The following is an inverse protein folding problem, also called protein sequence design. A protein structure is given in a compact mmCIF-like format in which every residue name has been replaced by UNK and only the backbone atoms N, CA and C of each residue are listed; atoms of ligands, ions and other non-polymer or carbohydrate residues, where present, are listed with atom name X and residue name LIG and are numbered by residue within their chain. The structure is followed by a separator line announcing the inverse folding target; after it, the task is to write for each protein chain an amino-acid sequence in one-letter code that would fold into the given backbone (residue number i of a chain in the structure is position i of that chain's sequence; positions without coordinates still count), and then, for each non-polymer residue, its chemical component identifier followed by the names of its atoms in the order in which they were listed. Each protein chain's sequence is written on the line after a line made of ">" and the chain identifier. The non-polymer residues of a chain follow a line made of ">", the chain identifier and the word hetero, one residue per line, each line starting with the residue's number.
data_IF_722017614133
#
_entry.id   IF_722017614133
#
_cell.length_a   1.000
_cell.length_b   1.000
_cell.length_c   1.000
_cell.angle_alpha   90.00
_cell.angle_beta   90.00
_cell.angle_gamma   90.00
#
_symmetry.space_group_name_H-M   'P 1'
#
loop_
_entity.id
_entity.type
_entity.pdbx_description
1 polymer ?
#
# COMPACT_ATOMS: atom_id res chain seq x y z
N UNK A 1 25.17 -23.34 -14.62
CA UNK A 1 23.81 -23.48 -14.21
C UNK A 1 22.93 -22.87 -15.60
N UNK A 2 21.73 -23.45 -15.86
CA UNK A 2 21.18 -22.83 -16.89
C UNK A 2 20.10 -22.15 -16.87
N UNK A 3 20.27 -21.08 -17.45
CA UNK A 3 19.10 -20.20 -17.25
C UNK A 3 18.13 -20.55 -18.51
N UNK A 4 16.78 -20.19 -18.16
CA UNK A 4 15.90 -20.39 -19.34
C UNK A 4 14.58 -19.59 -19.02
N UNK A 5 14.55 -18.45 -20.32
CA UNK A 5 13.39 -17.85 -20.14
C UNK A 5 12.01 -18.60 -20.61
N UNK A 6 11.55 -18.35 -19.71
CA UNK A 6 9.24 -18.88 -20.17
C UNK A 6 8.27 -17.47 -20.82
N UNK A 7 8.20 -17.60 -21.37
CA UNK A 7 7.06 -16.58 -22.09
C UNK A 7 5.86 -17.26 -22.11
N UNK A 8 5.06 -16.25 -21.49
CA UNK A 8 4.14 -17.04 -21.19
C UNK A 8 2.83 -15.59 -21.78
N UNK A 9 2.32 -15.76 -22.53
CA UNK A 9 1.18 -15.52 -23.88
C UNK A 9 0.03 -15.41 -22.77
N UNK A 10 -0.40 -13.72 -22.46
CA UNK A 10 -1.96 -14.08 -21.72
C UNK A 10 -2.37 -12.44 -22.63
N UNK A 11 -3.80 -12.33 -22.89
CA UNK A 11 -4.62 -11.19 -23.30
C UNK A 11 -4.25 -10.15 -24.72
N UNK A 12 -3.77 -10.80 -25.65
CA UNK A 12 -4.12 -10.79 -26.87
C UNK A 12 -2.97 -9.82 -27.77
N UNK A 13 -1.69 -9.43 -27.10
CA UNK A 13 -0.48 -9.27 -27.50
C UNK A 13 0.27 -10.72 -28.55
N UNK A 14 0.91 -10.21 -29.38
CA UNK A 14 1.53 -11.28 -30.64
C UNK A 14 2.37 -11.78 -29.29
N UNK A 15 3.33 -13.02 -29.56
CA UNK A 15 4.49 -13.59 -28.95
C UNK A 15 5.89 -12.70 -29.13
N UNK A 16 5.65 -12.49 -30.68
CA UNK A 16 6.94 -11.35 -30.97
C UNK A 16 6.70 -10.38 -30.50
N UNK A 17 6.15 -9.64 -29.80
CA UNK A 17 6.13 -8.57 -29.01
C UNK A 17 6.54 -8.56 -27.44
N UNK A 18 5.98 -10.15 -27.43
CA UNK A 18 6.53 -10.40 -25.55
C UNK A 18 8.09 -10.67 -25.66
N UNK A 19 8.38 -11.56 -26.61
CA UNK A 19 9.64 -11.35 -27.65
C UNK A 19 11.06 -10.21 -26.91
N UNK A 20 10.45 -9.79 -27.80
CA UNK A 20 11.08 -8.61 -28.39
C UNK A 20 11.52 -7.25 -26.72
N UNK A 21 9.92 -7.25 -26.19
CA UNK A 21 10.60 -6.39 -24.78
C UNK A 21 11.24 -7.73 -23.71
N UNK A 22 11.15 -8.78 -24.01
CA UNK A 22 12.46 -9.47 -23.25
C UNK A 22 13.46 -9.39 -23.44
N UNK A 23 13.48 -9.64 -24.43
CA UNK A 23 14.64 -9.25 -25.40
C UNK A 23 15.95 -8.14 -25.30
N UNK A 24 14.83 -6.85 -25.09
CA UNK A 24 15.17 -5.80 -24.59
C UNK A 24 15.59 -5.54 -23.06
N UNK A 25 14.90 -6.41 -22.32
CA UNK A 25 15.29 -6.18 -20.75
C UNK A 25 16.53 -7.01 -20.34
N UNK A 26 16.46 -8.03 -20.44
CA UNK A 26 17.30 -9.52 -20.48
C UNK A 26 18.64 -9.86 -21.52
N UNK A 27 18.12 -9.56 -22.88
CA UNK A 27 19.64 -9.95 -23.36
C UNK A 27 18.79 -11.09 -24.66
N UNK A 28 19.88 -11.81 -25.36
CA UNK A 28 19.32 -12.98 -26.14
C UNK A 28 19.33 -14.37 -25.03
N UNK A 29 18.43 -14.88 -24.90
CA UNK A 29 18.32 -16.21 -23.78
C UNK A 29 17.41 -17.40 -24.44
N UNK A 30 18.05 -18.89 -24.29
CA UNK A 30 17.20 -19.66 -24.33
C UNK A 30 15.49 -19.63 -24.00
N UNK A 31 14.40 -19.41 -24.73
CA UNK A 31 13.49 -18.98 -24.45
C UNK A 31 12.31 -20.54 -25.05
N UNK A 32 11.31 -20.85 -24.01
CA UNK A 32 10.19 -21.55 -23.77
C UNK A 32 8.77 -21.25 -23.90
N UNK A 33 8.17 -21.04 -25.13
CA UNK A 33 6.65 -20.30 -24.93
C UNK A 33 6.17 -21.43 -24.18
N UNK A 34 5.43 -20.35 -23.13
CA UNK A 34 4.06 -21.85 -22.43
C UNK A 34 2.46 -20.95 -22.69
N UNK A 35 1.69 -21.85 -23.68
CA UNK A 35 0.40 -21.55 -24.18
C UNK A 35 -0.59 -22.02 -23.54
N UNK A 36 -1.39 -21.56 -23.40
CA UNK A 36 -2.88 -22.23 -22.81
C UNK A 36 -3.56 -23.60 -23.67
N UNK A 37 -3.82 -24.55 -23.28
CA UNK A 37 -4.64 -25.74 -23.83
C UNK A 37 -5.67 -25.16 -25.01
N UNK A 38 -5.65 -25.32 -26.27
CA UNK A 38 -6.60 -24.64 -27.60
C UNK A 38 -6.34 -23.31 -27.04
N UNK A 39 -5.44 -22.62 -26.99
CA UNK A 39 -4.76 -20.73 -28.02
C UNK A 39 -4.15 -21.33 -29.22
N UNK A 40 -4.48 -20.93 -29.91
CA UNK A 40 -4.29 -20.57 -31.52
C UNK A 40 -3.14 -19.86 -32.00
N UNK A 41 -2.77 -18.78 -31.30
CA UNK A 41 -1.74 -17.98 -31.37
C UNK A 41 -0.41 -18.02 -32.15
N UNK A 42 -0.24 -17.85 -32.71
CA UNK A 42 0.98 -18.66 -33.96
C UNK A 42 2.51 -18.30 -32.92
N UNK A 43 3.09 -19.10 -32.82
CA UNK A 43 4.92 -18.89 -32.16
C UNK A 43 5.51 -19.03 -33.00
N UNK A 44 6.43 -17.92 -33.10
CA UNK A 44 7.34 -17.69 -33.81
C UNK A 44 8.25 -19.31 -34.20
N UNK A 45 8.57 -19.39 -35.77
CA UNK A 45 9.47 -20.25 -36.28
C UNK A 45 10.87 -20.59 -35.59
N UNK A 46 10.94 -21.91 -35.15
CA UNK A 46 12.08 -22.19 -34.38
C UNK A 46 12.21 -21.50 -32.80
N UNK A 47 11.27 -21.12 -32.00
CA UNK A 47 11.05 -21.23 -30.63
C UNK A 47 9.95 -22.79 -30.42
N UNK A 48 10.94 -22.78 -29.26
CA UNK A 48 10.10 -24.65 -28.78
C UNK A 48 8.67 -23.94 -27.70
N UNK A 49 7.33 -24.33 -28.06
CA UNK A 49 6.50 -24.11 -27.16
C UNK A 49 5.70 -25.57 -26.52
N UNK A 50 5.05 -25.35 -25.50
CA UNK A 50 4.50 -26.45 -24.57
C UNK A 50 3.29 -25.93 -24.45
N UNK A 51 2.33 -26.82 -23.81
CA UNK A 51 1.16 -26.65 -23.74
C UNK A 51 1.19 -26.42 -21.65
N UNK A 52 0.26 -25.09 -21.23
CA UNK A 52 0.59 -24.99 -19.83
C UNK A 52 0.55 -26.80 -19.12
N UNK A 53 -1.07 -27.00 -19.03
CA UNK A 53 -0.58 -28.74 -18.64
C UNK A 53 -0.01 -29.47 -18.90
N UNK A 54 1.17 -29.24 -19.97
CA UNK A 54 2.35 -30.08 -20.18
C UNK A 54 4.15 -29.49 -19.40
N UNK A 55 3.90 -28.13 -19.32
CA UNK A 55 4.95 -27.65 -18.47
C UNK A 55 5.48 -28.76 -17.61
N UNK A 56 6.97 -28.89 -17.43
CA UNK A 56 7.65 -29.74 -16.58
C UNK A 56 9.13 -29.27 -16.34
N UNK A 57 9.28 -28.52 -15.38
CA UNK A 57 10.60 -27.86 -14.60
C UNK A 57 11.98 -28.99 -15.02
N UNK A 58 13.14 -28.33 -15.29
CA UNK A 58 14.19 -29.51 -15.30
C UNK A 58 15.31 -28.92 -14.53
N UNK A 59 14.92 -30.02 -13.69
CA UNK A 59 16.24 -29.98 -12.68
C UNK A 59 17.63 -29.20 -12.84
N UNK A 60 18.08 -28.22 -12.14
CA UNK A 60 19.08 -27.61 -11.92
C UNK A 60 19.44 -26.19 -12.99
N UNK A 61 18.05 -25.83 -13.52
CA UNK A 61 17.46 -24.69 -14.14
C UNK A 61 17.14 -23.99 -13.49
N UNK A 62 17.37 -22.25 -13.73
CA UNK A 62 17.17 -21.33 -13.15
C UNK A 62 15.86 -20.76 -14.19
N UNK A 63 14.53 -20.04 -13.90
CA UNK A 63 13.69 -19.61 -14.79
C UNK A 63 13.31 -18.49 -14.58
N UNK A 64 13.15 -17.97 -15.63
CA UNK A 64 12.35 -16.40 -15.63
C UNK A 64 11.30 -16.53 -16.29
N UNK A 65 10.14 -16.27 -15.74
CA UNK A 65 8.73 -16.61 -16.56
C UNK A 65 8.34 -14.48 -16.88
N UNK A 66 8.43 -14.48 -18.35
CA UNK A 66 7.58 -13.15 -18.50
C UNK A 66 6.45 -13.53 -18.97
N UNK A 67 5.37 -12.73 -18.05
CA UNK A 67 4.25 -12.11 -18.09
C UNK A 67 3.96 -11.03 -18.76
N UNK A 68 2.87 -10.77 -19.45
CA UNK A 68 2.30 -9.78 -20.16
C UNK A 68 0.72 -8.84 -19.61
N UNK A 69 0.65 -9.26 -18.39
CA UNK A 69 -1.10 -8.77 -17.98
C UNK A 69 -1.58 -9.91 -17.77
N UNK A 70 -1.84 -10.67 -16.68
CA UNK A 70 -2.79 -11.80 -16.27
C UNK A 70 -3.15 -11.90 -14.96
N UNK A 71 -4.37 -12.84 -14.60
CA UNK A 71 -4.39 -12.68 -13.35
C UNK A 71 -3.79 -14.06 -12.90
N UNK A 72 -3.66 -13.83 -11.64
CA UNK A 72 -2.65 -15.25 -10.44
C UNK A 72 -2.90 -16.46 -10.99
N UNK A 73 -4.55 -16.31 -11.04
CA UNK A 73 -5.04 -18.01 -11.42
C UNK A 73 -4.28 -18.61 -12.51
N UNK A 74 -4.47 -17.70 -13.51
CA UNK A 74 -3.87 -17.88 -14.86
C UNK A 74 -2.56 -18.65 -15.24
N UNK A 75 -1.48 -18.00 -14.06
CA UNK A 75 -0.22 -18.52 -13.75
C UNK A 75 -0.01 -19.57 -13.04
N UNK A 76 -1.28 -20.09 -12.12
CA UNK A 76 -1.02 -21.09 -10.83
C UNK A 76 -0.52 -22.12 -11.49
N UNK A 77 -1.36 -22.97 -12.55
CA UNK A 77 -0.52 -24.50 -12.93
C UNK A 77 1.08 -24.92 -12.94
N UNK A 78 1.38 -23.78 -13.68
CA UNK A 78 2.87 -23.81 -13.77
C UNK A 78 4.05 -23.48 -12.64
N UNK A 79 3.43 -22.19 -11.92
CA UNK A 79 4.33 -21.65 -10.69
C UNK A 79 4.20 -22.58 -9.25
N UNK A 80 3.08 -23.42 -9.41
CA UNK A 80 2.71 -24.59 -8.50
C UNK A 80 3.63 -25.78 -9.01
N UNK A 81 3.90 -25.95 -10.54
CA UNK A 81 5.12 -26.70 -10.67
C UNK A 81 6.50 -26.42 -10.33
N UNK A 82 6.84 -25.24 -11.01
CA UNK A 82 8.25 -24.43 -10.50
C UNK A 82 8.68 -24.74 -9.11
N UNK A 83 7.60 -24.16 -8.17
CA UNK A 83 7.20 -24.60 -6.72
C UNK A 83 7.93 -25.87 -6.08
N UNK A 84 6.80 -27.14 -6.63
CA UNK A 84 7.05 -28.47 -6.53
C UNK A 84 8.21 -28.98 -6.73
N UNK A 85 9.13 -28.26 -8.00
CA UNK A 85 10.24 -28.94 -8.46
C UNK A 85 11.08 -28.66 -7.56
N UNK A 86 11.46 -27.27 -7.16
CA UNK A 86 12.32 -26.69 -6.05
C UNK A 86 13.08 -26.28 -7.10
N UNK A 87 13.12 -25.37 -7.95
CA UNK A 87 14.19 -25.05 -8.64
C UNK A 87 13.88 -23.72 -8.37
N UNK A 88 14.72 -22.48 -9.24
CA UNK A 88 14.60 -21.16 -8.85
C UNK A 88 13.98 -20.47 -9.67
N UNK A 89 13.35 -19.97 -9.46
CA UNK A 89 12.36 -18.77 -10.74
C UNK A 89 12.20 -17.47 -10.37
N UNK A 90 11.83 -16.50 -10.78
CA UNK A 90 11.65 -15.66 -11.14
C UNK A 90 10.46 -14.87 -12.15
N UNK A 91 9.10 -14.50 -11.26
CA UNK A 91 8.29 -13.60 -12.37
C UNK A 91 8.51 -12.30 -12.79
N UNK A 92 8.22 -11.92 -13.86
CA UNK A 92 8.21 -10.28 -14.68
C UNK A 92 7.06 -10.50 -15.50
N UNK A 93 6.59 -9.18 -14.62
CA UNK A 93 5.20 -8.80 -15.44
C UNK A 93 5.44 -7.30 -16.12
N UNK A 94 5.72 -7.22 -17.61
CA UNK A 94 5.94 -6.41 -18.66
C UNK A 94 4.99 -5.35 -18.65
N UNK A 95 3.90 -5.40 -18.11
CA UNK A 95 2.89 -4.09 -17.54
C UNK A 95 3.22 -3.67 -16.12
N UNK A 96 3.79 -4.07 -15.23
CA UNK A 96 3.78 -3.11 -14.28
C UNK A 96 4.92 -3.24 -13.53
N UNK A 97 6.20 -3.22 -14.34
CA UNK A 97 7.75 -3.70 -13.90
C UNK A 97 8.01 -4.16 -12.31
N UNK A 98 6.70 -4.81 -11.93
CA UNK A 98 7.06 -5.63 -10.65
C UNK A 98 7.47 -6.95 -10.60
N UNK A 99 8.31 -7.37 -10.16
CA UNK A 99 8.83 -8.71 -9.95
C UNK A 99 8.29 -9.60 -8.72
N UNK A 100 8.20 -10.63 -8.74
CA UNK A 100 7.55 -11.51 -7.72
C UNK A 100 8.58 -12.52 -7.55
N UNK A 101 9.55 -13.27 -6.40
CA UNK A 101 9.93 -14.45 -6.05
C UNK A 101 8.97 -14.84 -4.95
N UNK A 102 9.52 -16.28 -4.34
CA UNK A 102 9.26 -17.21 -3.86
C UNK A 102 10.43 -18.12 -3.56
N UNK A 103 10.82 -17.74 -2.34
CA UNK A 103 12.23 -18.51 -1.89
C UNK A 103 12.51 -18.62 -0.51
N UNK A 104 12.71 -19.96 -0.22
CA UNK A 104 12.73 -20.56 1.22
C UNK A 104 13.29 -19.88 2.08
N UNK A 105 12.64 -19.61 3.13
CA UNK A 105 13.09 -19.29 5.00
C UNK A 105 11.65 -19.30 5.70
N UNK A 106 11.59 -20.33 6.66
CA UNK A 106 10.12 -20.89 6.89
C UNK A 106 9.03 -20.37 5.84
N UNK A 107 7.82 -21.51 5.64
CA UNK A 107 7.14 -21.38 5.02
C UNK A 107 5.93 -20.27 5.12
N UNK A 108 6.59 -19.06 5.46
CA UNK A 108 5.56 -17.90 5.57
C UNK A 108 4.81 -16.92 4.07
N UNK A 109 3.33 -17.12 4.69
CA UNK A 109 2.68 -16.40 4.16
C UNK A 109 2.25 -15.13 4.45
N UNK A 110 2.43 -14.05 4.11
CA UNK A 110 2.04 -12.42 4.38
C UNK A 110 0.88 -12.00 3.42
N UNK A 111 -0.13 -11.75 3.97
CA UNK A 111 -1.56 -11.04 3.29
C UNK A 111 -1.40 -9.24 3.83
N UNK A 112 -1.12 -8.57 3.00
CA UNK A 112 -1.04 -7.15 2.97
C UNK A 112 -2.16 -6.85 2.22
N UNK A 113 -3.02 -5.35 2.94
CA UNK A 113 -3.49 -4.86 2.16
C UNK A 113 -2.66 -3.87 1.19
N UNK A 114 -3.44 -3.09 0.15
CA UNK A 114 -2.52 -1.97 -0.83
C UNK A 114 -3.42 -0.91 -0.57
N UNK A 115 -3.43 -0.30 0.60
CA UNK A 115 -4.18 0.98 1.04
C UNK A 115 -3.36 2.26 1.45
N UNK A 116 -2.22 2.36 1.81
CA UNK A 116 -1.16 3.26 2.09
C UNK A 116 0.30 3.02 1.86
N UNK A 117 1.29 3.85 2.05
CA UNK A 117 2.59 4.24 2.00
C UNK A 117 3.45 3.35 2.59
N UNK A 118 2.82 2.50 4.19
CA UNK A 118 3.07 1.38 4.22
C UNK A 118 3.43 0.58 4.13
N UNK A 119 1.85 -0.16 4.15
CA UNK A 119 1.64 -1.27 3.29
C UNK A 119 2.84 -1.64 1.93
N UNK A 120 2.52 -0.68 1.14
CA UNK A 120 3.08 -0.28 0.27
C UNK A 120 5.01 -0.84 0.14
N UNK A 121 5.38 -0.41 1.08
CA UNK A 121 6.70 -0.60 1.66
C UNK A 121 7.34 -1.81 1.76
N UNK A 122 5.89 -2.30 3.03
CA UNK A 122 6.10 -3.84 3.43
C UNK A 122 6.22 -4.26 1.93
N UNK A 123 5.11 -4.90 0.99
CA UNK A 123 5.03 -5.29 0.34
C UNK A 123 6.92 -5.14 -1.09
N UNK A 124 7.08 -4.10 -0.94
CA UNK A 124 8.87 -3.85 -1.61
C UNK A 124 9.67 -4.14 -0.62
N UNK A 125 9.89 -4.19 0.54
CA UNK A 125 10.84 -5.06 1.58
C UNK A 125 10.45 -6.56 1.30
N UNK A 126 8.93 -7.14 1.38
CA UNK A 126 8.88 -8.76 0.92
C UNK A 126 9.90 -9.05 -0.60
N UNK A 127 9.33 -8.37 -1.62
CA UNK A 127 9.54 -8.68 -2.60
C UNK A 127 11.31 -8.72 -2.79
N UNK A 128 12.10 -7.77 -2.17
CA UNK A 128 13.62 -7.87 -2.14
C UNK A 128 14.15 -8.83 -1.30
N UNK A 129 13.49 -9.58 -0.42
CA UNK A 129 13.56 -10.51 0.64
C UNK A 129 13.02 -11.85 0.02
N UNK A 130 12.42 -11.97 -1.08
CA UNK A 130 11.76 -12.95 -1.89
C UNK A 130 10.74 -13.66 -1.05
N UNK A 131 10.15 -12.98 -0.32
CA UNK A 131 9.36 -13.34 1.18
C UNK A 131 7.92 -13.52 -0.22
N UNK A 132 6.86 -14.79 0.09
CA UNK A 132 5.75 -15.18 -0.06
C UNK A 132 4.64 -14.03 0.33
N UNK A 133 4.06 -13.24 -0.55
CA UNK A 133 2.91 -12.46 0.17
C UNK A 133 1.35 -12.94 -0.85
N UNK A 134 0.16 -12.33 -0.57
CA UNK A 134 -0.99 -11.95 -1.09
C UNK A 134 -1.45 -10.78 -0.85
N UNK A 135 -1.63 -9.92 -2.11
CA UNK A 135 -2.04 -8.65 -1.70
C UNK A 135 -4.06 -8.69 -1.51
N UNK A 136 -4.39 -7.98 -1.08
CA UNK A 136 -6.14 -7.45 -1.02
C UNK A 136 -6.48 -6.14 -1.37
N UNK A 137 -7.40 -5.90 -1.88
CA UNK A 137 -7.72 -4.72 -2.42
C UNK A 137 -8.73 -4.00 -1.24
N UNK A 138 -8.50 -4.22 0.43
CA UNK A 138 -9.43 -3.39 1.26
C UNK A 138 -8.86 -2.23 1.56
N UNK A 139 -9.64 -1.09 1.11
CA UNK A 139 -9.52 0.23 2.16
C UNK A 139 -9.42 -0.24 3.17
N UNK A 140 -9.06 0.98 4.10
CA UNK A 140 -8.59 1.78 5.28
C UNK A 140 -10.10 1.03 6.12
N UNK A 141 -9.41 -0.22 7.57
CA UNK A 141 -10.27 -0.99 7.80
C UNK A 141 -10.54 -2.58 7.48
N UNK A 142 -8.93 -2.65 6.24
CA UNK A 142 -9.20 -4.15 5.76
C UNK A 142 -9.01 -5.02 7.05
N UNK A 143 -10.12 -6.38 6.65
CA UNK A 143 -10.44 -7.45 7.82
C UNK A 143 -10.00 -8.71 7.14
N UNK A 144 -9.79 -9.60 8.17
CA UNK A 144 -10.14 -11.07 8.08
C UNK A 144 -10.84 -11.10 7.65
N UNK A 145 -12.41 -10.82 8.07
CA UNK A 145 -13.82 -10.97 7.90
C UNK A 145 -13.66 -10.85 5.93
N UNK A 146 -13.48 -10.10 5.40
CA UNK A 146 -14.00 -9.44 4.06
C UNK A 146 -12.72 -9.81 3.10
N UNK A 147 -11.81 -10.40 3.43
CA UNK A 147 -10.89 -10.93 2.43
C UNK A 147 -11.35 -11.92 1.23
N UNK A 148 -11.05 -11.23 0.06
CA UNK A 148 -11.73 -11.77 -1.41
C UNK A 148 -12.03 -13.12 -1.17
N UNK A 149 -13.19 -13.29 -2.10
CA UNK A 149 -12.77 -15.05 -2.39
C UNK A 149 -12.09 -15.78 -2.42
N UNK A 150 -11.44 -15.16 -3.66
CA UNK A 150 -10.16 -15.77 -4.54
C UNK A 150 -8.88 -15.74 -3.32
N UNK A 151 -8.42 -14.70 -2.59
CA UNK A 151 -7.76 -14.89 -1.55
C UNK A 151 -7.90 -15.66 -0.73
N UNK A 152 -9.35 -16.12 -0.04
CA UNK A 152 -9.36 -17.39 0.66
C UNK A 152 -9.38 -18.50 0.26
N UNK A 153 -9.52 -18.87 -1.07
CA UNK A 153 -9.83 -20.16 -1.84
C UNK A 153 -7.56 -20.35 -2.28
N UNK A 154 -7.00 -19.33 -2.21
CA UNK A 154 -5.74 -19.59 -2.50
C UNK A 154 -4.98 -19.98 -0.84
N UNK A 155 -5.39 -19.75 -0.21
CA UNK A 155 -4.91 -19.69 1.21
C UNK A 155 -5.42 -21.11 1.65
N UNK A 156 -6.20 -21.44 1.40
CA UNK A 156 -6.65 -22.72 1.56
C UNK A 156 -6.21 -24.22 1.06
N UNK A 157 -5.88 -23.62 -0.18
CA UNK A 157 -5.03 -24.74 -1.08
C UNK A 157 -3.74 -24.53 -0.99
N UNK A 158 -2.90 -23.52 -0.32
CA UNK A 158 -1.77 -23.37 0.11
C UNK A 158 -1.75 -24.72 1.96
N UNK A 159 -2.26 -24.10 2.16
CA UNK A 159 -2.62 -25.10 3.58
C UNK A 159 -3.03 -26.14 3.27
N UNK A 160 -3.51 -26.92 2.15
CA UNK A 160 -3.78 -28.56 1.81
C UNK A 160 -2.44 -29.11 1.58
N UNK A 161 -1.68 -28.01 0.43
CA UNK A 161 -0.65 -28.68 0.53
C UNK A 161 0.35 -28.41 1.30
N UNK A 162 0.84 -27.66 2.11
CA UNK A 162 2.02 -27.02 3.03
C UNK A 162 1.32 -26.66 4.51
N UNK A 163 0.81 -27.86 5.58
CA UNK A 163 -0.20 -27.63 6.57
C UNK A 163 0.88 -26.96 7.17
N UNK A 164 2.15 -26.59 7.22
CA UNK A 164 2.76 -26.04 7.82
C UNK A 164 3.00 -24.55 7.81
N UNK A 165 2.75 -24.16 6.92
CA UNK A 165 2.53 -22.75 6.51
C UNK A 165 2.23 -21.54 7.29
N UNK A 166 2.86 -20.97 7.81
CA UNK A 166 2.74 -19.58 8.54
C UNK A 166 2.09 -18.54 7.73
N UNK A 167 0.63 -18.22 8.29
CA UNK A 167 -0.07 -17.02 8.01
C UNK A 167 0.32 -15.59 8.65
N UNK A 168 0.52 -14.65 7.73
CA UNK A 168 0.39 -13.38 8.84
C UNK A 168 0.10 -12.55 8.03
N UNK A 169 -1.52 -11.56 8.80
CA UNK A 169 -2.00 -10.94 8.50
C UNK A 169 -1.50 -9.30 8.95
N UNK A 170 -1.14 -8.44 7.71
CA UNK A 170 -0.46 -6.97 8.01
C UNK A 170 -1.82 -6.19 8.16
N UNK A 171 -2.14 -5.59 9.55
CA UNK A 171 -3.10 -4.90 9.36
C UNK A 171 -4.43 -5.20 9.84
N UNK A 172 -4.92 -6.49 9.32
CA UNK A 172 -6.24 -7.02 9.32
C UNK A 172 -7.14 -7.61 10.65
N UNK A 173 -7.75 -6.25 10.80
CA UNK A 173 -8.98 -6.02 11.79
C UNK A 173 -9.35 -7.85 11.98
N UNK A 174 -9.93 -7.66 13.13
CA UNK A 174 -10.84 -9.11 13.66
C UNK A 174 -10.13 -9.92 13.57
N UNK A 175 -10.73 -11.37 14.27
CA UNK A 175 -10.08 -12.58 14.69
C UNK A 175 -8.99 -13.36 13.24
N UNK A 176 -8.30 -13.30 13.78
CA UNK A 176 -6.98 -14.01 12.84
C UNK A 176 -7.54 -15.35 12.36
N UNK A 177 -7.68 -15.36 10.75
CA UNK A 177 -8.07 -16.28 10.20
C UNK A 177 -7.17 -17.37 10.14
N UNK A 178 -7.32 -18.86 9.61
CA UNK A 178 -6.37 -19.95 9.02
C UNK A 178 -5.21 -20.56 9.86
N UNK A 179 -5.53 -19.77 11.26
CA UNK A 179 -4.42 -20.12 12.22
C UNK A 179 -3.08 -19.57 11.89
N UNK A 180 -3.27 -18.05 11.58
CA UNK A 180 -2.43 -17.06 11.25
C UNK A 180 -2.64 -16.52 12.30
N UNK A 181 -1.30 -15.54 12.19
CA UNK A 181 -1.16 -14.20 13.13
C UNK A 181 -1.48 -12.92 12.56
N UNK A 182 -1.64 -11.67 13.50
CA UNK A 182 -1.91 -10.50 12.98
C UNK A 182 -0.98 -9.44 13.52
N UNK A 183 -0.39 -8.67 12.37
CA UNK A 183 0.94 -7.96 12.83
C UNK A 183 0.19 -6.48 12.65
N UNK A 184 0.48 -5.59 13.59
CA UNK A 184 -0.24 -4.21 13.69
C UNK A 184 0.36 -3.34 14.69
N UNK A 185 -0.09 -2.24 14.83
CA UNK A 185 -0.20 -1.68 16.00
C UNK A 185 -1.03 -0.22 16.18
N UNK A 186 -2.20 -0.76 15.26
CA UNK A 186 -3.22 0.45 15.74
C UNK A 186 -4.34 -0.30 16.90
N UNK A 187 -5.28 0.88 17.62
CA UNK A 187 -6.16 0.47 18.11
C UNK A 187 -7.62 0.77 17.81
N UNK A 188 -8.25 -0.18 17.88
CA UNK A 188 -9.72 -0.83 17.36
C UNK A 188 -10.43 -0.34 18.49
N UNK A 189 -11.73 -0.20 18.37
CA UNK A 189 -12.74 -0.68 19.56
C UNK A 189 -13.18 -1.88 20.01
N UNK A 190 -12.89 -2.33 20.98
CA UNK A 190 -12.74 -3.61 21.22
C UNK A 190 -11.43 -4.89 20.87
N UNK A 191 -10.48 -3.98 20.23
CA UNK A 191 -9.39 -4.59 19.54
C UNK A 191 -8.13 -3.84 19.89
N UNK A 192 -7.51 -4.11 21.18
CA UNK A 192 -5.68 -3.68 21.33
C UNK A 192 -5.11 -4.12 20.53
N UNK A 193 -4.35 -3.89 19.65
CA UNK A 193 -3.20 -4.13 19.11
C UNK A 193 -1.95 -3.30 19.03
N UNK A 194 -1.94 -2.22 20.00
CA UNK A 194 -0.92 -0.93 19.99
C UNK A 194 0.46 -1.93 20.23
N UNK A 195 1.42 -1.43 19.50
CA UNK A 195 2.70 -1.95 19.70
C UNK A 195 3.67 -0.81 19.41
N UNK A 196 4.95 -0.73 19.96
CA UNK A 196 5.65 0.20 19.98
C UNK A 196 6.27 0.60 18.47
N UNK A 197 6.30 -0.40 17.73
CA UNK A 197 6.51 -0.98 16.73
C UNK A 197 5.78 -0.27 15.38
N UNK A 198 6.32 -0.19 14.37
CA UNK A 198 5.22 -0.21 12.90
C UNK A 198 5.02 -1.66 12.76
N UNK A 199 3.80 -1.87 11.87
CA UNK A 199 3.97 -3.11 11.11
C UNK A 199 5.40 -3.35 9.79
N UNK A 200 5.78 -2.46 9.32
CA UNK A 200 7.01 -2.21 8.51
C UNK A 200 7.99 -3.16 9.58
N UNK A 201 7.90 -2.31 10.37
CA UNK A 201 9.48 -2.88 11.62
C UNK A 201 9.94 -4.05 12.11
N UNK A 202 8.20 -4.63 12.35
CA UNK A 202 7.66 -5.91 13.21
C UNK A 202 8.28 -6.61 12.07
N UNK A 203 7.45 -6.97 10.72
CA UNK A 203 7.89 -7.44 9.54
C UNK A 203 9.45 -7.54 9.15
N UNK A 204 10.18 -6.40 9.05
CA UNK A 204 11.72 -6.28 9.14
C UNK A 204 12.49 -7.27 10.09
N UNK A 205 11.93 -7.24 11.35
CA UNK A 205 12.16 -7.98 12.41
C UNK A 205 11.78 -9.46 11.85
N UNK A 206 10.94 -9.96 11.71
CA UNK A 206 10.40 -11.23 11.29
C UNK A 206 11.42 -11.58 10.31
N UNK A 207 11.89 -10.62 9.22
CA UNK A 207 12.49 -11.04 8.20
C UNK A 207 14.00 -11.39 8.25
N UNK A 208 14.13 -10.41 8.94
CA UNK A 208 15.94 -10.67 9.67
C UNK A 208 16.60 -9.75 8.82
N UNK A 209 16.09 -8.31 8.52
CA UNK A 209 16.42 -7.89 8.06
C UNK A 209 16.58 -6.15 9.05
N UNK A 210 17.64 -5.18 8.40
CA UNK A 210 17.43 -3.72 8.82
C UNK A 210 16.72 -2.70 8.09
N UNK A 211 15.53 -1.85 8.30
CA UNK A 211 15.28 -0.81 7.87
C UNK A 211 16.87 0.30 7.13
N UNK A 212 16.23 0.32 5.81
CA UNK A 212 17.29 1.17 5.20
C UNK A 212 16.66 2.62 5.64
N UNK A 213 17.08 4.18 5.31
CA UNK A 213 16.81 5.51 5.51
C UNK A 213 15.56 5.85 5.17
N UNK A 214 14.97 5.19 3.93
CA UNK A 214 13.54 5.59 3.47
C UNK A 214 12.48 4.74 4.06
N UNK A 215 12.67 3.61 4.25
CA UNK A 215 11.85 2.24 5.43
C UNK A 215 11.70 3.05 6.64
N UNK A 216 12.70 3.74 7.23
CA UNK A 216 12.70 4.08 8.79
C UNK A 216 11.86 5.52 8.58
N UNK A 217 11.97 6.16 7.59
CA UNK A 217 11.07 7.62 7.83
C UNK A 217 9.35 6.71 7.25
N UNK A 218 9.31 6.00 6.64
CA UNK A 218 7.87 5.40 6.54
C UNK A 218 7.13 4.60 7.38
N UNK A 219 8.27 3.75 8.43
CA UNK A 219 7.82 3.28 9.55
C UNK A 219 7.39 4.26 10.70
N UNK A 220 8.29 5.76 10.57
CA UNK A 220 7.84 6.28 11.85
C UNK A 220 7.10 7.86 11.31
N UNK A 221 6.52 8.19 10.00
CA UNK A 221 5.46 8.58 9.95
C UNK A 221 3.89 7.88 9.94
N UNK A 222 3.94 6.53 9.57
CA UNK A 222 2.93 5.42 10.02
C UNK A 222 2.96 5.51 11.55
N UNK A 223 3.74 5.35 12.22
CA UNK A 223 3.56 5.70 13.67
C UNK A 223 2.94 7.54 14.79
N UNK A 224 3.83 7.74 13.72
CA UNK A 224 3.48 9.53 14.20
C UNK A 224 3.05 10.52 13.26
N UNK A 225 3.11 10.42 12.41
CA UNK A 225 3.57 11.62 10.47
C UNK A 225 4.70 12.21 11.04
N UNK A 226 4.24 13.09 10.13
CA UNK A 226 5.44 14.42 10.05
C UNK A 226 6.15 14.61 11.19
N UNK A 227 5.51 14.84 12.61
CA UNK A 227 5.96 15.16 13.68
C UNK A 227 7.13 13.86 14.19
N UNK A 228 6.99 12.54 13.62
CA UNK A 228 7.86 11.47 14.17
C UNK A 228 9.13 11.17 13.24
N UNK A 229 8.83 11.70 12.00
CA UNK A 229 9.82 12.12 10.84
C UNK A 229 10.70 13.23 11.43
N UNK A 230 10.34 14.11 12.18
CA UNK A 230 11.43 15.32 12.54
C UNK A 230 11.93 14.63 13.73
N UNK A 231 11.40 14.54 14.55
CA UNK A 231 11.78 14.27 15.72
C UNK A 231 12.38 13.23 16.12
N UNK A 232 12.30 11.99 15.39
CA UNK A 232 12.98 11.16 15.82
C UNK A 232 13.98 10.83 14.77
N UNK A 233 14.34 11.39 13.67
CA UNK A 233 15.17 10.54 12.57
C UNK A 233 15.35 12.27 12.12
N UNK A 234 15.49 13.36 12.40
CA UNK A 234 16.08 14.34 11.96
C UNK A 234 15.81 14.64 10.50
N UNK A 235 14.40 14.29 9.88
CA UNK A 235 13.92 14.20 8.36
C UNK A 235 14.30 15.37 8.25
N UNK A 236 14.63 15.84 6.97
CA UNK A 236 15.01 17.13 5.84
C UNK A 236 13.63 17.03 5.22
N UNK A 237 13.28 18.68 4.84
CA UNK A 237 12.19 18.91 4.19
C UNK A 237 11.65 18.01 2.89
N UNK A 238 12.72 17.66 2.18
CA UNK A 238 12.81 16.70 0.84
C UNK A 238 12.08 15.46 1.37
N UNK A 239 12.79 14.66 2.44
CA UNK A 239 12.44 13.77 3.01
C UNK A 239 11.41 13.15 3.67
N UNK A 240 10.09 14.05 3.98
CA UNK A 240 9.31 14.52 4.24
C UNK A 240 8.10 14.25 3.23
N UNK A 241 8.56 15.13 2.18
CA UNK A 241 7.96 15.57 0.95
C UNK A 241 7.28 14.31 0.28
N UNK A 242 8.86 13.21 0.03
CA UNK A 242 9.10 11.75 -0.54
C UNK A 242 8.00 10.88 0.41
N UNK A 243 8.36 11.34 1.09
CA UNK A 243 7.52 9.88 2.16
C UNK A 243 5.65 10.19 2.03
N UNK A 244 5.55 11.14 2.15
CA UNK A 244 4.38 11.96 1.78
C UNK A 244 3.91 11.57 1.03
N UNK A 245 4.30 11.93 -0.50
CA UNK A 245 3.78 11.71 -1.67
C UNK A 245 3.42 10.54 -2.21
N UNK A 246 4.32 9.43 -1.39
CA UNK A 246 4.38 7.92 -1.55
C UNK A 246 2.84 7.38 -1.20
N UNK A 247 2.63 7.76 0.31
CA UNK A 247 1.72 7.61 1.29
C UNK A 247 0.71 7.97 0.15
N UNK A 248 0.62 9.34 0.11
CA UNK A 248 -0.53 10.06 -0.54
C UNK A 248 -1.35 9.16 -2.10
N UNK A 249 -0.09 8.80 -2.92
CA UNK A 249 -0.23 8.30 -3.92
C UNK A 249 -0.72 6.39 -3.69
N UNK A 250 -0.46 6.15 -2.66
CA UNK A 250 -1.03 4.46 -2.50
C UNK A 250 -2.14 4.69 -1.77
N UNK A 251 -3.07 6.04 -1.05
CA UNK A 251 -4.20 6.27 -0.75
C UNK A 251 -5.09 6.51 -1.70
N UNK A 252 -4.90 6.37 -3.06
CA UNK A 252 -5.06 7.04 -4.59
C UNK A 252 -5.39 8.26 -4.98
N UNK A 253 -4.74 8.78 -4.38
CA UNK A 253 -4.75 10.24 -4.36
C UNK A 253 -3.88 10.83 -6.06
N UNK A 254 -4.78 11.31 -6.49
CA UNK A 254 -4.15 11.26 -8.01
C UNK A 254 -3.44 13.19 -8.22
N UNK A 255 -2.99 13.03 -9.41
CA UNK A 255 -2.51 14.11 -9.20
C UNK A 255 -3.15 15.57 -9.83
N UNK A 256 -4.23 15.24 -10.19
CA UNK A 256 -5.81 16.42 -10.45
C UNK A 256 -5.87 17.11 -9.00
N UNK A 257 -5.98 15.77 -8.17
CA UNK A 257 -6.47 16.24 -6.60
C UNK A 257 -5.20 17.28 -6.08
N UNK A 258 -3.80 16.63 -6.52
CA UNK A 258 -3.12 17.45 -5.94
C UNK A 258 -2.78 18.93 -6.53
N UNK A 259 -2.95 19.06 -7.59
CA UNK A 259 -3.00 20.07 -8.34
C UNK A 259 -3.88 21.06 -7.89
N UNK A 260 -5.91 20.49 -7.43
CA UNK A 260 -6.60 21.12 -6.69
C UNK A 260 -6.11 21.82 -5.32
N UNK A 261 -5.87 20.75 -4.87
CA UNK A 261 -5.23 20.81 -3.48
C UNK A 261 -4.53 22.41 -3.59
N UNK A 262 -3.08 22.58 -4.08
CA UNK A 262 -2.45 23.46 -4.22
C UNK A 262 -2.70 24.84 -4.94
N UNK A 263 -3.80 25.19 -5.75
CA UNK A 263 -4.72 25.94 -6.30
C UNK A 263 -5.40 26.36 -5.18
N UNK A 264 -6.27 25.48 -4.58
CA UNK A 264 -7.32 25.78 -3.40
C UNK A 264 -6.56 26.77 -2.11
N UNK A 265 -5.22 26.07 -1.81
CA UNK A 265 -4.30 26.62 -0.98
C UNK A 265 -3.95 28.12 -1.26
N UNK A 266 -3.42 28.40 -2.44
CA UNK A 266 -2.74 29.39 -3.28
C UNK A 266 -4.14 30.64 -2.82
N UNK A 267 -5.49 29.83 -3.57
CA UNK A 267 -6.48 30.79 -3.41
C UNK A 267 -6.92 31.93 -2.44
N UNK A 268 -6.34 30.92 -1.37
CA UNK A 268 -7.34 31.79 0.49
C UNK A 268 -5.85 32.49 0.86
N UNK A 269 -4.96 32.56 0.34
CA UNK A 269 -3.58 32.69 1.24
C UNK A 269 -3.42 31.61 2.36
N UNK A 270 -3.30 30.45 1.99
CA UNK A 270 -3.73 29.78 2.87
C UNK A 270 -1.46 28.89 3.25
N UNK A 271 -0.93 29.36 2.49
CA UNK A 271 0.40 29.18 3.19
C UNK A 271 0.60 30.31 4.26
N UNK A 272 0.39 31.69 3.90
CA UNK A 272 0.65 33.25 4.72
C UNK A 272 -0.23 33.21 6.31
N UNK A 273 -1.66 33.06 6.38
CA UNK A 273 -2.58 32.29 7.04
C UNK A 273 -2.07 31.38 7.81
N UNK A 274 -1.44 30.28 7.47
CA UNK A 274 -0.62 29.15 8.27
C UNK A 274 1.08 29.63 8.96
N UNK A 275 1.34 30.25 8.67
CA UNK A 275 2.37 31.10 8.97
C UNK A 275 2.62 31.96 10.19
N UNK A 276 1.00 32.42 9.95
CA UNK A 276 0.87 33.21 11.24
C UNK A 276 -0.29 32.77 12.48
N UNK A 277 -0.59 31.22 12.24
CA UNK A 277 -1.23 30.80 13.41
C UNK A 277 -3.07 31.27 12.70
N UNK A 278 -2.81 31.78 11.63
CA UNK A 278 -4.61 31.51 11.75
C UNK A 278 -5.81 30.51 10.74
N UNK A 279 -6.62 30.80 11.21
CA UNK A 279 -7.76 29.25 10.69
C UNK A 279 -7.49 29.54 9.06
N UNK A 280 -7.38 28.43 8.70
CA UNK A 280 -7.16 27.97 7.20
C UNK A 280 -8.38 27.51 6.88
N UNK A 281 -9.54 28.07 5.82
CA UNK A 281 -10.15 27.43 5.24
C UNK A 281 -10.31 26.52 3.76
N UNK A 282 -10.67 25.62 3.40
CA UNK A 282 -10.03 25.40 2.46
C UNK A 282 -11.77 24.58 1.51
N UNK A 283 -12.02 24.41 0.52
CA UNK A 283 -13.60 24.37 -0.47
C UNK A 283 -12.33 23.25 -1.40
N UNK A 284 -12.84 22.00 -1.14
CA UNK A 284 -12.34 20.95 -2.25
C UNK A 284 -13.58 20.22 -2.90
N UNK A 285 -13.36 19.67 -4.05
CA UNK A 285 -14.39 18.96 -4.67
C UNK A 285 -14.60 17.52 -4.77
N UNK A 286 -13.85 17.28 -3.50
CA UNK A 286 -13.05 15.62 -2.76
C UNK A 286 -12.71 15.92 -1.53
N UNK A 287 -13.10 14.72 -0.91
CA UNK A 287 -12.68 14.74 0.65
C UNK A 287 -11.39 13.31 1.17
N UNK A 288 -10.41 13.55 0.16
CA UNK A 288 -8.89 13.30 0.41
C UNK A 288 -8.53 14.38 0.72
N UNK A 289 -8.15 14.70 2.00
CA UNK A 289 -7.65 16.07 2.83
C UNK A 289 -6.32 16.05 2.52
N UNK A 290 -5.51 15.32 2.87
CA UNK A 290 -3.98 14.72 3.33
C UNK A 290 -3.37 15.55 1.74
N UNK A 291 -4.10 15.67 0.93
CA UNK A 291 -3.37 16.19 -0.01
C UNK A 291 -3.60 17.58 0.48
N UNK A 292 -3.88 18.22 0.76
CA UNK A 292 -4.11 19.76 1.53
C UNK A 292 -3.26 19.57 3.07
N UNK A 293 -3.66 18.90 3.62
CA UNK A 293 -3.13 19.26 5.32
C UNK A 293 -1.20 19.07 5.12
N UNK A 294 -1.05 17.78 4.69
CA UNK A 294 0.51 17.67 4.11
C UNK A 294 1.15 18.76 3.77
N UNK A 295 0.87 19.59 3.01
CA UNK A 295 1.63 21.06 2.39
C UNK A 295 1.32 21.95 3.33
N UNK A 296 0.24 21.91 3.78
CA UNK A 296 0.15 23.18 4.92
C UNK A 296 1.13 22.71 6.53
N UNK A 297 1.60 21.49 6.50
CA UNK A 297 1.92 21.21 7.95
C UNK A 297 3.11 21.66 8.47
N UNK A 298 4.03 21.66 7.25
CA UNK A 298 5.34 22.62 7.98
C UNK A 298 5.21 24.33 7.92
N UNK A 299 4.24 24.74 7.62
CA UNK A 299 4.26 26.05 8.28
C UNK A 299 3.75 26.47 9.07
N UNK A 300 3.15 25.67 9.62
CA UNK A 300 2.38 25.60 11.73
C UNK A 300 3.65 25.74 12.31
N UNK A 301 4.11 26.68 13.03
CA UNK A 301 4.82 26.95 14.25
C UNK A 301 5.27 26.02 15.24
N UNK A 302 4.25 25.49 15.74
CA UNK A 302 3.98 25.21 17.19
C UNK A 302 3.20 23.78 17.08
N UNK A 303 2.84 23.30 16.13
CA UNK A 303 2.31 21.56 15.64
C UNK A 303 0.78 22.19 15.83
N UNK A 304 0.11 23.62 15.89
CA UNK A 304 -1.17 23.83 15.96
C UNK A 304 -1.73 24.13 14.66
N UNK A 305 -2.44 23.26 13.77
CA UNK A 305 -3.28 22.76 13.79
C UNK A 305 -4.77 23.85 13.64
N UNK A 306 -4.83 24.60 12.36
CA UNK A 306 -6.19 25.32 12.42
C UNK A 306 -6.58 25.53 10.96
N UNK A 307 -6.41 23.75 10.32
CA UNK A 307 -7.46 23.72 8.97
C UNK A 307 -8.48 23.07 9.08
N UNK A 308 -9.25 23.98 8.08
CA UNK A 308 -11.12 23.29 7.87
C UNK A 308 -11.01 22.64 6.45
N UNK A 309 -11.13 21.84 5.67
CA UNK A 309 -11.16 21.32 4.49
C UNK A 309 -13.05 20.96 4.82
N UNK A 310 -13.39 21.78 3.79
CA UNK A 310 -14.82 21.46 3.17
C UNK A 310 -14.81 20.88 2.18
N UNK A 311 -15.66 19.34 1.89
CA UNK A 311 -16.03 18.91 0.82
C UNK A 311 -16.69 19.09 -0.02
N UNK A 312 -16.97 19.35 -1.45
CA UNK A 312 -18.30 19.15 -1.92
C UNK A 312 -19.25 18.17 -2.43
N UNK A 313 -19.01 17.05 -1.18
CA UNK A 313 -20.15 15.79 -1.70
C UNK A 313 -20.49 16.06 0.37
N UNK A 314 -20.35 17.31 1.02
CA UNK A 314 -20.80 17.55 2.15
C UNK A 314 -19.96 16.96 3.59
N UNK A 315 -19.04 16.39 3.19
CA UNK A 315 -17.65 16.15 4.34
C UNK A 315 -16.94 17.51 4.68
N UNK A 316 -16.73 17.32 6.04
CA UNK A 316 -15.67 18.88 6.57
C UNK A 316 -14.92 18.08 7.52
N UNK A 317 -13.72 18.24 7.26
CA UNK A 317 -12.66 17.70 8.33
C UNK A 317 -11.57 18.91 9.04
N UNK A 318 -11.71 19.03 10.34
CA UNK A 318 -11.38 20.20 11.11
C UNK A 318 -9.44 19.21 11.86
N UNK A 319 -8.41 19.70 11.86
CA UNK A 319 -7.26 19.64 11.87
C UNK A 319 -7.29 21.01 13.18
N UNK A 320 -6.89 20.36 14.48
CA UNK A 320 -6.61 21.22 15.08
C UNK A 320 -6.57 21.15 16.74
N UNK A 321 -6.88 21.90 17.36
CA UNK A 321 -6.74 21.89 19.07
C UNK A 321 -7.70 20.68 19.70
N UNK A 322 -7.07 19.47 20.39
CA UNK A 322 -7.68 18.53 20.92
C UNK A 322 -9.25 18.96 21.59
N UNK A 323 -9.35 19.81 22.62
CA UNK A 323 -10.34 20.57 23.28
C UNK A 323 -11.50 21.03 21.95
N UNK A 324 -11.28 21.37 20.75
CA UNK A 324 -11.59 22.06 19.73
C UNK A 324 -13.00 20.95 19.01
N UNK A 325 -12.00 20.01 18.73
CA UNK A 325 -12.06 18.80 18.39
C UNK A 325 -13.54 17.89 19.25
N UNK A 326 -12.96 17.88 20.47
CA UNK A 326 -13.64 17.69 21.26
C UNK A 326 -15.74 18.09 21.14
N UNK A 327 -15.32 19.49 21.16
CA UNK A 327 -16.19 20.05 21.07
C UNK A 327 -17.24 20.48 19.87
N UNK A 328 -16.54 20.41 18.80
CA UNK A 328 -17.16 19.78 17.47
C UNK A 328 -17.68 18.51 17.37
N UNK A 329 -17.17 17.28 17.95
CA UNK A 329 -17.92 15.74 18.02
C UNK A 329 -19.32 16.28 18.95
N UNK A 330 -19.18 16.66 20.25
CA UNK A 330 -20.30 17.19 20.94
C UNK A 330 -21.29 17.92 20.03
N UNK A 331 -21.56 18.86 19.32
CA UNK A 331 -21.94 19.46 18.27
C UNK A 331 -22.93 19.06 17.19
N UNK A 332 -21.57 18.16 16.24
CA UNK A 332 -21.70 17.65 15.68
C UNK A 332 -21.96 16.30 14.77
N UNK A 333 -21.64 15.58 15.92
CA UNK A 333 -21.32 14.34 15.92
C UNK A 333 -19.83 13.58 14.97
N UNK A 334 -20.27 12.71 14.18
CA UNK A 334 -18.86 12.30 13.53
C UNK A 334 -18.12 11.61 14.42
N UNK A 335 -16.42 11.63 13.16
CA UNK A 335 -15.37 10.73 14.03
C UNK A 335 -14.20 11.51 14.37
N UNK A 336 -13.34 11.18 15.00
CA UNK A 336 -12.47 12.23 15.73
C UNK A 336 -11.10 10.99 15.64
N UNK A 337 -9.57 11.52 16.43
CA UNK A 337 -8.96 10.78 16.32
C UNK A 337 -7.63 11.94 17.00
N UNK A 338 -6.46 11.23 17.17
CA UNK A 338 -5.34 11.86 17.84
C UNK A 338 -5.67 12.29 19.37
N UNK A 339 -5.52 13.41 19.58
CA UNK A 339 -5.61 13.36 21.12
C UNK A 339 -6.86 14.39 21.40
N UNK A 340 -8.17 13.71 20.67
CA UNK A 340 -9.42 14.52 21.33
C UNK A 340 -9.47 14.48 23.00
N UNK A 341 -10.05 15.68 23.15
CA UNK A 341 -10.64 16.82 24.53
C UNK A 341 -9.12 17.41 24.87
N UNK A 342 -8.09 16.87 24.48
CA UNK A 342 -6.93 17.25 25.23
C UNK A 342 -6.39 18.49 24.87
N UNK A 343 -6.35 20.02 25.73
CA UNK A 343 -6.16 20.96 25.03
C UNK A 343 -4.65 21.27 25.31
N UNK A 344 -4.13 22.04 23.57
CA UNK A 344 -3.35 22.32 23.66
C UNK A 344 -2.52 20.91 22.73
N UNK A 345 -2.97 19.71 22.33
CA UNK A 345 -2.52 18.90 21.39
C UNK A 345 -3.28 18.68 19.79
N UNK A 346 -2.84 18.08 19.08
CA UNK A 346 -2.82 18.02 17.73
C UNK A 346 -4.07 16.97 18.08
N UNK A 347 -5.22 17.14 17.51
CA UNK A 347 -6.33 15.86 17.27
C UNK A 347 -7.10 16.41 15.86
N UNK A 348 -7.68 14.97 15.38
CA UNK A 348 -8.85 16.01 14.14
C UNK A 348 -10.30 15.70 14.30
N UNK A 349 -11.19 16.00 13.75
CA UNK A 349 -12.48 15.77 13.42
C UNK A 349 -13.25 15.68 12.26
N UNK A 350 -14.14 15.14 11.67
CA UNK A 350 -14.71 14.88 10.91
C UNK A 350 -16.21 14.91 10.84
N UNK A 351 -16.68 15.04 10.27
CA UNK A 351 -18.27 14.80 10.16
C UNK A 351 -18.93 15.14 9.20
N UNK A 352 -20.09 15.38 8.65
CA UNK A 352 -21.08 16.12 7.22
C UNK A 352 -21.90 16.88 8.09
N UNK A 353 -21.12 18.74 8.95
CA UNK A 353 -22.21 19.23 8.73
C UNK A 353 -22.90 20.04 7.70
N UNK A 354 -23.67 20.78 8.36
CA UNK A 354 -24.12 22.47 7.20
C UNK A 354 -22.72 23.07 7.58
N UNK A 355 -21.76 23.17 6.29
CA UNK A 355 -19.98 24.09 6.17
C UNK A 355 -20.57 25.54 6.70
N UNK A 356 -21.47 26.47 6.56
CA UNK A 356 -21.72 27.60 6.97
C UNK A 356 -21.68 27.31 8.69
N UNK A 357 -22.31 26.49 8.93
CA UNK A 357 -22.53 26.46 10.62
C UNK A 357 -21.33 26.26 11.24
N UNK A 358 -20.50 25.02 10.92
CA UNK A 358 -19.37 24.76 11.43
C UNK A 358 -18.46 25.86 11.20
N UNK A 359 -18.12 26.71 9.78
CA UNK A 359 -17.70 27.62 9.84
C UNK A 359 -17.30 28.76 10.87
N UNK A 360 -18.73 29.29 11.06
CA UNK A 360 -18.95 30.14 11.72
C UNK A 360 -18.91 29.45 13.16
N UNK A 361 -18.99 28.10 13.93
CA UNK A 361 -18.48 27.91 14.81
C UNK A 361 -17.24 28.03 15.05
N UNK A 362 -16.31 27.29 14.45
CA UNK A 362 -14.82 27.65 14.29
C UNK A 362 -14.01 28.85 14.50
N UNK A 363 -15.00 29.94 13.71
CA UNK A 363 -14.23 31.34 14.19
C UNK A 363 -14.80 31.97 15.46
N UNK A 364 -15.88 31.18 15.85
CA UNK A 364 -16.24 31.89 17.32
C UNK A 364 -15.08 31.53 18.57
N UNK A 365 -14.62 29.86 17.98
CA UNK A 365 -13.63 29.43 18.99
C UNK A 365 -12.45 29.72 18.97
N UNK A 366 -12.02 29.94 17.83
CA UNK A 366 -10.51 30.50 17.54
C UNK A 366 -10.40 31.78 16.78
N UNK A 367 -11.05 32.86 17.05
CA UNK A 367 -10.64 34.58 17.19
C UNK A 367 -10.83 34.58 18.94
#
# INVERSE_FOLDING_TARGET
>A
MTIKQVLIVLNGRSIQGILSDARREFGEMSSLVVCRNGDTLPVPDGLPSVAVNDFAPDQGTQYILVANGGTSAQLAPVLLRLERSGVIYRIVDLQKNGMVELGGRRPILFLCPINDGEAVEIINLLIDQQMSFITTYQDWGASWEHLEPIVVGTIKTLLKESPNVQIIGIELQGQARFGGINIDHHRYDGDDRSNPLSSLEQVAKLVGVELDRHQQLVAVNDRGYIPAMIKELDAGVQEILDVRSQDRKAQGITQEQEEEAYQAIDKVDGWGKACRGELVIIEMTHSKCSCVKDHLFLFWKDGRERLLVLSADGEANFYGDGAVCAQLQESFGGWTGGNVGVAGKGAFWGGRPDHEIVTEFLKSKLD
#
